data_IF_946839376259
#
_entry.id   IF_946839376259
#
_cell.length_a   1.000
_cell.length_b   1.000
_cell.length_c   1.000
_cell.angle_alpha   90.00
_cell.angle_beta   90.00
_cell.angle_gamma   90.00
#
_symmetry.space_group_name_H-M   'P 1'
#
loop_
_entity.id
_entity.type
_entity.pdbx_description
1 polymer ?
#
# COMPACT_ATOMS: atom_id res chain seq x y z
N UNK A 1 2.94 16.67 50.14
CA UNK A 1 2.23 16.70 49.21
C UNK A 1 1.81 15.05 48.27
N UNK A 2 0.73 15.06 47.80
CA UNK A 2 0.32 13.39 47.98
C UNK A 2 0.28 13.77 46.21
N UNK A 3 1.01 13.38 45.19
CA UNK A 3 1.06 13.37 43.56
C UNK A 3 -0.29 12.56 43.42
N UNK A 4 -1.11 12.81 42.73
CA UNK A 4 -2.47 12.15 42.40
C UNK A 4 -1.52 11.04 40.93
N UNK A 5 -1.78 9.48 41.22
CA UNK A 5 -1.87 8.47 40.56
C UNK A 5 -2.94 8.78 39.53
N UNK A 6 -2.06 9.89 38.34
CA UNK A 6 -2.54 9.83 36.84
C UNK A 6 -3.40 8.17 37.07
N UNK A 7 -4.99 7.79 36.94
CA UNK A 7 -5.16 6.47 36.06
C UNK A 7 -4.29 6.22 34.73
N UNK A 8 -4.23 5.15 34.54
CA UNK A 8 -3.74 4.12 33.43
C UNK A 8 -4.85 4.78 32.33
N UNK A 9 -4.66 5.50 31.32
CA UNK A 9 -4.78 5.60 30.28
C UNK A 9 -5.51 4.25 29.90
N UNK A 10 -6.95 4.38 29.72
CA UNK A 10 -8.35 2.96 28.81
C UNK A 10 -7.86 2.45 27.78
N UNK A 11 -6.76 1.49 27.97
CA UNK A 11 -6.61 0.50 27.19
C UNK A 11 -7.85 -0.28 26.15
N UNK A 12 -8.11 0.66 25.49
CA UNK A 12 -9.14 -0.18 24.82
C UNK A 12 -9.11 -1.41 24.63
N UNK A 13 -10.23 -2.03 25.21
CA UNK A 13 -10.73 -3.54 25.23
C UNK A 13 -10.25 -4.24 24.20
N UNK A 14 -9.12 -5.14 24.25
CA UNK A 14 -8.29 -6.31 23.50
C UNK A 14 -9.45 -6.41 22.53
N UNK A 15 -10.08 -6.09 21.52
CA UNK A 15 -10.97 -7.20 20.69
C UNK A 15 -10.86 -8.48 20.52
N UNK A 16 -11.81 -9.27 20.56
CA UNK A 16 -11.39 -10.48 20.22
C UNK A 16 -12.16 -11.85 18.96
N UNK A 17 -11.79 -12.73 19.02
CA UNK A 17 -13.00 -13.38 17.94
C UNK A 17 -14.17 -12.94 17.13
N UNK A 18 -15.03 -12.83 18.80
CA UNK A 18 -16.59 -12.51 18.69
C UNK A 18 -16.21 -11.20 17.74
N UNK A 19 -15.84 -10.30 18.09
CA UNK A 19 -15.85 -8.87 17.55
C UNK A 19 -15.63 -9.00 16.24
N UNK A 20 -14.04 -9.50 15.38
CA UNK A 20 -13.98 -10.01 14.17
C UNK A 20 -15.31 -10.58 13.09
N UNK A 21 -15.83 -11.48 14.22
CA UNK A 21 -16.74 -12.51 13.18
C UNK A 21 -18.30 -11.45 13.14
N UNK A 22 -18.48 -10.41 14.44
CA UNK A 22 -19.41 -9.08 14.40
C UNK A 22 -19.59 -8.26 13.09
N UNK A 23 -18.22 -8.00 12.84
CA UNK A 23 -17.60 -6.96 12.03
C UNK A 23 -17.79 -7.40 10.96
N UNK A 24 -17.77 -8.75 10.26
CA UNK A 24 -17.91 -9.46 9.12
C UNK A 24 -19.69 -9.76 8.58
N UNK A 25 -19.91 -9.64 9.82
CA UNK A 25 -21.91 -10.04 10.10
C UNK A 25 -22.84 -8.89 9.49
N UNK A 26 -21.75 -7.44 10.00
CA UNK A 26 -22.34 -6.17 9.65
C UNK A 26 -22.10 -5.91 8.67
N UNK A 27 -21.04 -6.37 7.25
CA UNK A 27 -21.05 -5.69 6.48
C UNK A 27 -21.51 -6.58 5.38
N UNK A 28 -21.65 -8.51 5.67
CA UNK A 28 -22.76 -9.19 5.25
C UNK A 28 -24.14 -8.46 5.39
N UNK A 29 -24.66 -7.75 6.09
CA UNK A 29 -25.75 -7.00 6.39
C UNK A 29 -26.10 -6.03 5.48
N UNK A 30 -24.92 -5.24 5.55
CA UNK A 30 -25.07 -4.29 4.85
C UNK A 30 -25.05 -4.52 3.10
N UNK A 31 -24.46 -5.29 2.95
CA UNK A 31 -24.33 -6.05 1.18
C UNK A 31 -25.61 -6.61 0.92
N UNK A 32 -26.59 -7.34 1.59
CA UNK A 32 -27.66 -7.89 1.39
C UNK A 32 -28.57 -6.61 1.71
N UNK A 33 -28.96 -5.68 1.96
CA UNK A 33 -29.86 -4.41 2.04
C UNK A 33 -30.73 -4.95 0.51
N UNK A 34 -30.04 -3.95 -0.19
CA UNK A 34 -30.49 -3.49 -1.30
C UNK A 34 -31.27 -4.69 -2.25
N UNK A 35 -31.18 -5.89 -1.89
CA UNK A 35 -31.86 -6.90 -2.36
C UNK A 35 -32.83 -8.13 -1.87
N UNK A 36 -32.38 -7.28 -0.11
CA UNK A 36 -33.58 -8.45 0.48
C UNK A 36 -34.75 -7.28 1.34
N UNK A 37 -34.60 -6.18 1.07
CA UNK A 37 -35.27 -4.80 1.88
C UNK A 37 -36.79 -5.71 2.70
N UNK A 38 -37.28 -6.03 0.99
CA UNK A 38 -38.81 -6.71 1.59
C UNK A 38 -39.03 -7.97 2.56
N UNK A 39 -37.67 -8.16 2.72
CA UNK A 39 -37.88 -9.45 3.85
C UNK A 39 -37.29 -9.21 5.22
N UNK A 40 -38.00 -9.71 6.34
CA UNK A 40 -37.81 -9.53 7.88
C UNK A 40 -36.25 -9.19 8.06
N UNK A 41 -35.90 -8.42 9.56
CA UNK A 41 -34.73 -8.24 9.85
C UNK A 41 -33.83 -9.53 10.07
N UNK A 42 -34.64 -9.92 11.08
CA UNK A 42 -34.27 -11.41 11.74
C UNK A 42 -34.04 -12.32 10.76
N UNK A 43 -34.38 -12.57 9.52
CA UNK A 43 -34.26 -13.47 8.48
C UNK A 43 -32.52 -12.95 7.66
N UNK A 44 -32.94 -12.01 7.41
CA UNK A 44 -31.43 -11.02 7.00
C UNK A 44 -30.19 -11.27 7.65
N UNK A 45 -30.21 -10.84 9.20
CA UNK A 45 -29.63 -11.51 10.15
C UNK A 45 -29.01 -12.96 10.60
N UNK A 46 -30.23 -13.47 9.52
CA UNK A 46 -29.22 -15.19 10.02
C UNK A 46 -28.73 -15.65 8.79
N UNK A 47 -29.05 -14.94 7.99
CA UNK A 47 -28.75 -15.06 6.30
C UNK A 47 -27.33 -14.56 6.30
N UNK A 48 -27.13 -13.31 7.12
CA UNK A 48 -25.55 -12.51 7.08
C UNK A 48 -24.87 -13.45 8.00
N UNK A 49 -25.30 -13.93 8.91
CA UNK A 49 -24.57 -14.38 10.10
C UNK A 49 -24.00 -16.03 9.26
N UNK A 50 -24.88 -17.05 8.32
CA UNK A 50 -24.61 -18.02 7.96
C UNK A 50 -23.34 -17.22 6.78
N UNK A 51 -23.90 -16.36 5.90
CA UNK A 51 -22.71 -16.46 4.90
C UNK A 51 -21.15 -15.51 5.89
N UNK A 52 -21.03 -15.14 6.96
CA UNK A 52 -20.10 -14.72 7.76
C UNK A 52 -19.36 -15.69 7.87
N UNK A 53 -20.10 -16.89 8.52
CA UNK A 53 -19.68 -18.14 9.14
C UNK A 53 -19.00 -18.87 7.73
N UNK A 54 -19.51 -18.88 6.91
CA UNK A 54 -18.89 -19.50 5.18
C UNK A 54 -17.35 -19.08 5.15
N UNK A 55 -17.69 -17.84 4.90
CA UNK A 55 -16.55 -16.46 4.83
C UNK A 55 -15.04 -17.08 5.45
N UNK A 56 -15.77 -16.79 7.24
CA UNK A 56 -14.76 -17.14 8.04
C UNK A 56 -14.08 -18.41 7.50
N UNK A 57 -14.53 -19.49 7.40
CA UNK A 57 -13.86 -20.99 7.17
C UNK A 57 -13.46 -21.21 6.25
N UNK A 58 -13.94 -20.44 4.79
CA UNK A 58 -12.52 -20.07 4.15
C UNK A 58 -11.81 -19.72 4.05
N UNK A 59 -11.21 -18.52 5.01
CA UNK A 59 -10.31 -17.33 5.53
C UNK A 59 -9.47 -18.49 6.50
N UNK A 60 -9.64 -19.19 7.14
CA UNK A 60 -9.13 -20.18 7.74
C UNK A 60 -8.65 -20.97 7.55
N UNK A 61 -9.54 -21.61 6.31
CA UNK A 61 -8.80 -22.83 5.01
C UNK A 61 -7.76 -22.24 4.15
N UNK A 62 -7.81 -21.44 4.07
CA UNK A 62 -6.54 -20.45 3.30
C UNK A 62 -5.30 -20.05 3.95
N UNK A 63 -5.45 -19.64 5.21
CA UNK A 63 -4.69 -19.56 5.72
C UNK A 63 -4.41 -20.47 6.50
N UNK A 64 -4.67 -21.11 6.99
CA UNK A 64 -3.97 -22.60 7.54
C UNK A 64 -3.93 -23.92 7.04
N UNK A 65 -4.98 -23.54 5.74
CA UNK A 65 -4.90 -25.22 4.91
C UNK A 65 -5.96 -26.07 6.20
N UNK A 66 -6.45 -25.93 6.98
CA UNK A 66 -7.36 -26.97 7.47
C UNK A 66 -8.89 -26.55 7.48
N UNK A 67 -9.99 -27.12 7.56
CA UNK A 67 -11.30 -27.26 7.31
C UNK A 67 -11.98 -27.73 8.56
N UNK A 68 -12.70 -26.97 9.03
CA UNK A 68 -13.50 -26.87 10.24
C UNK A 68 -15.02 -27.00 9.76
N UNK A 69 -16.11 -27.75 10.84
CA UNK A 69 -17.39 -27.17 10.54
C UNK A 69 -17.96 -25.94 10.81
N UNK A 70 -18.92 -25.68 10.85
CA UNK A 70 -19.56 -24.17 10.57
C UNK A 70 -20.00 -23.81 12.33
N UNK A 71 -20.49 -24.94 12.88
CA UNK A 71 -20.33 -24.74 14.31
C UNK A 71 -18.92 -24.32 15.30
N UNK A 72 -18.49 -24.80 14.73
CA UNK A 72 -16.88 -24.58 15.38
C UNK A 72 -16.61 -22.87 15.78
N UNK A 73 -17.16 -22.57 14.35
CA UNK A 73 -17.14 -20.57 14.34
C UNK A 73 -18.05 -20.10 15.16
N UNK A 74 -18.82 -20.44 15.18
CA UNK A 74 -20.13 -20.16 16.30
C UNK A 74 -19.51 -20.45 17.82
N UNK A 75 -19.34 -21.81 17.85
CA UNK A 75 -18.50 -22.07 19.45
C UNK A 75 -17.22 -20.78 19.77
N UNK A 76 -16.15 -20.75 19.08
CA UNK A 76 -15.22 -19.78 18.91
C UNK A 76 -15.59 -18.28 18.72
N UNK A 77 -16.63 -17.76 18.23
CA UNK A 77 -17.17 -16.65 18.78
C UNK A 77 -17.70 -16.14 19.64
N UNK A 78 -18.75 -17.13 19.96
CA UNK A 78 -19.78 -17.47 21.45
C UNK A 78 -18.46 -17.36 22.54
N UNK A 79 -17.11 -18.12 22.87
CA UNK A 79 -16.63 -18.05 23.84
C UNK A 79 -15.36 -17.14 23.54
N UNK A 80 -15.26 -16.27 22.29
CA UNK A 80 -14.33 -15.55 22.39
C UNK A 80 -12.86 -15.99 21.81
N UNK A 81 -12.85 -17.22 21.59
CA UNK A 81 -11.95 -17.62 21.91
C UNK A 81 -11.07 -17.86 20.36
N UNK A 82 -9.71 -17.39 19.90
CA UNK A 82 -9.12 -17.42 18.65
C UNK A 82 -9.04 -18.66 18.00
N UNK A 83 -9.44 -19.20 16.39
CA UNK A 83 -9.03 -19.99 15.63
C UNK A 83 -7.10 -20.56 16.12
N UNK A 84 -7.20 -22.15 16.11
CA UNK A 84 -5.69 -22.61 16.81
C UNK A 84 -4.85 -22.44 15.41
N UNK A 85 -3.66 -21.84 15.51
CA UNK A 85 -2.82 -21.89 14.38
C UNK A 85 -3.04 -21.36 13.43
N UNK A 86 -3.59 -19.64 13.46
CA UNK A 86 -3.77 -18.45 13.16
C UNK A 86 -3.37 -17.75 14.21
N UNK A 87 -2.33 -16.43 13.34
CA UNK A 87 -2.01 -15.25 14.07
C UNK A 87 -3.40 -14.34 14.10
N UNK A 88 -3.41 -13.94 15.45
CA UNK A 88 -4.86 -12.97 15.80
C UNK A 88 -4.57 -11.88 15.40
N UNK A 89 -3.45 -11.38 14.77
CA UNK A 89 -3.11 -9.90 13.78
C UNK A 89 -4.21 -9.83 12.42
N UNK A 90 -3.62 -11.10 12.09
CA UNK A 90 -4.45 -11.40 10.34
C UNK A 90 -6.01 -11.46 10.72
N UNK A 91 -6.65 -11.68 11.63
CA UNK A 91 -8.11 -11.50 11.74
C UNK A 91 -8.28 -9.94 12.14
N UNK A 92 -7.16 -9.65 13.00
CA UNK A 92 -7.60 -8.01 13.13
C UNK A 92 -7.36 -7.31 12.25
N UNK A 93 -6.51 -7.41 10.98
CA UNK A 93 -6.69 -6.67 10.00
C UNK A 93 -7.88 -7.05 8.81
N UNK A 94 -8.60 -8.08 9.03
CA UNK A 94 -9.63 -8.45 8.50
C UNK A 94 -10.48 -8.03 8.82
N UNK A 95 -11.05 -7.61 10.33
CA UNK A 95 -11.60 -7.07 11.05
C UNK A 95 -11.99 -5.38 10.46
N UNK A 96 -10.71 -4.78 10.28
CA UNK A 96 -10.28 -3.54 9.57
C UNK A 96 -11.24 -3.62 8.27
N UNK A 97 -10.58 -4.37 7.39
CA UNK A 97 -11.13 -4.45 6.17
C UNK A 97 -12.60 -4.52 6.27
N UNK A 98 -13.14 -5.54 6.74
CA UNK A 98 -15.18 -5.58 7.32
C UNK A 98 -15.38 -4.65 7.49
N UNK A 99 -14.98 -3.74 8.70
CA UNK A 99 -15.44 -2.06 8.99
C UNK A 99 -15.62 -1.37 8.05
N UNK A 100 -14.89 -1.69 6.97
CA UNK A 100 -14.32 -1.03 6.09
C UNK A 100 -15.75 -0.96 4.90
N UNK A 101 -16.09 -2.02 4.76
CA UNK A 101 -17.14 -2.20 3.75
C UNK A 101 -16.68 -3.26 2.62
N UNK A 102 -15.08 -3.65 2.72
CA UNK A 102 -14.43 -4.81 1.92
C UNK A 102 -12.85 -4.27 1.82
N UNK A 103 -12.76 -4.85 0.73
CA UNK A 103 -10.88 -3.78 0.18
C UNK A 103 -11.27 -3.12 -0.44
N UNK A 104 -11.95 -3.14 -1.27
CA UNK A 104 -11.91 -2.10 -2.24
C UNK A 104 -12.83 -0.54 -1.53
N UNK A 105 -13.74 -0.43 -0.40
CA UNK A 105 -14.14 0.27 0.13
C UNK A 105 -12.85 0.57 1.20
N UNK A 106 -11.98 -0.29 1.53
CA UNK A 106 -10.99 0.35 2.50
C UNK A 106 -9.93 1.09 1.19
N UNK A 107 -9.49 0.34 0.47
CA UNK A 107 -8.47 1.11 -0.21
C UNK A 107 -8.96 2.38 -0.81
N UNK A 108 -10.32 2.51 -1.46
CA UNK A 108 -10.81 3.94 -1.12
C UNK A 108 -10.94 4.85 -0.10
N UNK A 109 -11.47 4.33 0.94
CA UNK A 109 -10.99 5.27 1.87
C UNK A 109 -9.51 5.93 2.26
N UNK A 110 -8.99 4.67 2.18
CA UNK A 110 -7.11 5.16 2.11
C UNK A 110 -6.60 5.92 0.98
N UNK A 111 -7.30 5.84 -0.06
CA UNK A 111 -7.07 6.57 -1.21
C UNK A 111 -5.64 5.68 -2.24
N UNK A 112 -5.71 4.42 -1.62
CA UNK A 112 -4.30 3.40 -2.06
C UNK A 112 -5.47 2.32 -3.05
N UNK A 113 -4.02 1.62 -3.78
CA UNK A 113 -4.64 0.68 -4.76
C UNK A 113 -5.06 -0.43 -3.87
N UNK A 114 -5.70 -1.41 -4.44
CA UNK A 114 -6.39 -2.78 -3.80
C UNK A 114 -5.03 -3.80 -3.50
N UNK A 115 -4.18 -3.39 -3.99
CA UNK A 115 -3.45 -4.43 -4.31
C UNK A 115 -2.31 -4.34 -2.44
N UNK A 116 -2.27 -2.79 -2.80
CA UNK A 116 -1.50 -2.53 -0.93
C UNK A 116 -2.59 -2.59 0.33
N UNK A 117 -4.03 -3.13 -0.02
CA UNK A 117 -4.09 -3.46 1.09
C UNK A 117 -4.46 -4.88 1.10
N UNK A 118 -4.56 -5.67 0.05
CA UNK A 118 -3.90 -7.26 -0.17
C UNK A 118 -2.93 -7.67 0.64
N UNK A 119 -1.69 -6.72 0.25
CA UNK A 119 -0.25 -6.99 1.03
C UNK A 119 -0.39 -6.76 2.09
N UNK A 120 -0.61 -5.59 2.97
CA UNK A 120 -0.83 -5.46 3.75
C UNK A 120 -1.50 -6.55 5.32
N UNK A 121 -2.46 -6.81 4.43
CA UNK A 121 -3.70 -8.24 4.95
C UNK A 121 -2.43 -9.34 4.99
N UNK A 122 -1.71 -9.51 3.88
CA UNK A 122 -1.27 -10.88 3.94
C UNK A 122 0.44 -10.78 4.64
N UNK A 123 0.71 -9.66 4.68
CA UNK A 123 2.47 -9.48 5.33
C UNK A 123 2.28 -10.27 7.11
N UNK A 124 3.31 -10.93 6.94
CA UNK A 124 4.11 -11.61 8.07
C UNK A 124 4.42 -10.90 9.17
N UNK A 125 4.86 -9.79 8.86
CA UNK A 125 5.00 -8.65 10.11
C UNK A 125 3.61 -8.28 10.88
N UNK A 126 3.97 -8.45 12.07
CA UNK A 126 2.79 -8.12 13.24
C UNK A 126 2.29 -6.56 13.54
N UNK A 127 3.72 -5.85 13.11
CA UNK A 127 3.80 -4.59 13.16
C UNK A 127 3.21 -3.96 11.90
N UNK A 128 3.14 -4.36 10.97
CA UNK A 128 2.89 -3.98 9.47
C UNK A 128 1.60 -2.57 9.77
N UNK A 129 2.31 -1.25 9.41
CA UNK A 129 1.78 -0.69 9.42
C UNK A 129 0.33 -0.23 8.05
N UNK A 130 -0.60 0.06 8.94
CA UNK A 130 -2.16 0.57 7.43
C UNK A 130 -1.56 0.76 6.38
N UNK A 131 -1.90 1.11 4.88
CA UNK A 131 -0.81 1.73 4.12
C UNK A 131 -1.86 2.98 4.13
N UNK A 132 -0.65 4.18 4.42
CA UNK A 132 -1.21 5.34 4.30
C UNK A 132 -1.69 5.57 2.89
N UNK A 133 -2.28 6.77 2.76
CA UNK A 133 -2.66 7.38 1.91
C UNK A 133 -1.21 8.16 0.96
N UNK A 134 -1.39 7.81 -0.43
CA UNK A 134 -0.18 8.51 -1.16
C UNK A 134 -0.91 9.84 -1.40
N UNK A 135 -0.01 10.98 -1.55
CA UNK A 135 -0.62 12.04 -1.48
C UNK A 135 -1.20 12.31 -2.37
N UNK A 136 -2.07 13.16 -2.91
CA UNK A 136 -2.58 13.16 -4.47
C UNK A 136 -1.02 13.97 -5.32
N UNK A 137 -1.09 13.77 -6.29
CA UNK A 137 -0.38 14.06 -7.44
C UNK A 137 -0.05 15.26 -7.26
N UNK A 138 0.47 16.01 -6.66
CA UNK A 138 0.63 17.74 -6.37
C UNK A 138 0.66 18.20 -4.83
N UNK A 139 0.37 17.49 -3.91
CA UNK A 139 0.74 18.34 -2.90
C UNK A 139 1.94 18.10 -2.24
N UNK A 140 2.21 19.37 -1.76
CA UNK A 140 3.64 20.07 -1.24
C UNK A 140 4.37 18.87 -0.34
N UNK A 141 5.31 17.59 -0.82
CA UNK A 141 5.86 16.73 0.11
C UNK A 141 6.89 16.90 1.05
N UNK A 142 6.55 17.06 2.49
CA UNK A 142 7.61 16.94 3.38
C UNK A 142 8.89 16.15 2.96
N UNK A 143 10.14 17.01 3.05
CA UNK A 143 10.72 16.40 2.66
C UNK A 143 11.09 15.43 1.15
N UNK A 144 11.30 15.86 0.58
CA UNK A 144 12.04 15.39 -1.11
C UNK A 144 13.50 15.00 -0.94
N UNK A 145 14.43 14.18 -0.83
CA UNK A 145 15.56 14.08 -1.32
C UNK A 145 16.19 14.67 -2.03
N UNK A 146 17.76 14.85 -2.27
CA UNK A 146 18.10 15.32 -3.42
C UNK A 146 19.28 14.12 -3.87
N UNK A 147 19.27 13.58 -4.99
CA UNK A 147 20.53 13.05 -5.61
C UNK A 147 21.23 13.55 -6.79
N UNK A 148 22.42 13.81 -6.52
CA UNK A 148 23.47 14.04 -7.31
C UNK A 148 23.97 13.27 -8.51
N UNK A 149 23.69 13.33 -9.42
CA UNK A 149 23.73 12.66 -10.93
C UNK A 149 24.73 12.97 -12.01
N UNK A 150 25.54 12.11 -12.58
CA UNK A 150 26.02 11.99 -13.98
C UNK A 150 26.27 10.89 -14.42
N UNK A 151 25.06 10.98 -16.13
CA UNK A 151 25.13 9.91 -16.48
C UNK A 151 25.90 10.39 -17.92
N UNK A 152 25.70 9.44 -18.47
CA UNK A 152 25.92 8.90 -20.44
C UNK A 152 24.56 8.37 -21.05
N UNK A 153 23.21 8.93 -21.67
CA UNK A 153 22.39 8.03 -22.28
C UNK A 153 22.34 8.52 -23.87
N UNK A 154 21.16 7.96 -24.05
CA UNK A 154 21.18 8.25 -25.69
C UNK A 154 19.39 9.13 -25.09
N UNK A 155 19.43 10.32 -25.91
CA UNK A 155 18.35 11.13 -25.86
C UNK A 155 17.69 11.31 -27.11
N UNK A 156 16.08 10.90 -26.88
CA UNK A 156 15.61 10.65 -28.23
C UNK A 156 14.51 12.35 -28.48
N UNK A 157 14.20 12.67 -29.49
CA UNK A 157 13.74 13.93 -29.76
C UNK A 157 12.69 13.57 -30.82
N UNK A 158 11.62 13.80 -30.96
CA UNK A 158 10.96 12.80 -32.08
C UNK A 158 11.12 11.81 -32.69
N UNK A 159 10.72 11.40 -33.81
CA UNK A 159 10.55 9.69 -34.15
C UNK A 159 11.98 9.24 -34.60
N UNK A 160 12.69 10.69 -35.16
CA UNK A 160 14.26 9.84 -35.53
C UNK A 160 15.23 10.36 -34.76
N UNK A 161 14.93 11.37 -34.28
CA UNK A 161 16.42 11.87 -33.83
C UNK A 161 16.90 11.05 -32.09
N UNK A 162 18.19 10.81 -32.46
CA UNK A 162 18.64 9.91 -31.50
C UNK A 162 20.04 10.48 -31.25
N UNK A 163 20.36 10.57 -29.80
CA UNK A 163 21.92 11.91 -29.63
C UNK A 163 22.37 10.98 -28.46
N UNK A 164 23.95 10.95 -28.03
CA UNK A 164 23.99 10.43 -27.73
C UNK A 164 24.55 11.27 -26.55
N UNK A 165 23.93 11.68 -25.11
CA UNK A 165 24.08 12.68 -24.32
C UNK A 165 24.29 12.45 -22.93
N UNK A 166 25.50 13.07 -22.01
CA UNK A 166 25.49 13.37 -21.20
C UNK A 166 24.74 14.50 -20.20
N UNK A 167 24.47 14.28 -19.17
CA UNK A 167 23.51 14.73 -18.03
C UNK A 167 24.66 14.96 -16.78
N UNK A 168 25.15 15.91 -16.06
CA UNK A 168 24.59 17.26 -16.69
C UNK A 168 25.60 17.61 -17.99
N UNK A 169 24.42 18.80 -18.89
CA UNK A 169 24.90 19.30 -19.73
C UNK A 169 26.05 20.35 -19.36
N UNK A 170 26.34 20.97 -18.79
CA UNK A 170 26.88 22.04 -18.82
C UNK A 170 28.29 20.97 -18.21
N UNK A 171 29.62 21.54 -19.16
CA UNK A 171 30.68 20.95 -18.51
C UNK A 171 31.24 21.02 -17.28
N UNK A 172 30.51 22.78 -16.68
CA UNK A 172 31.07 23.17 -15.19
C UNK A 172 30.31 22.01 -14.29
N UNK A 173 29.08 21.40 -14.09
CA UNK A 173 28.59 21.11 -13.02
C UNK A 173 29.08 19.41 -13.59
N UNK A 174 29.52 19.48 -11.99
CA UNK A 174 30.00 17.68 -11.18
C UNK A 174 28.92 16.66 -11.62
N UNK A 175 27.53 17.59 -11.23
CA UNK A 175 26.29 16.81 -11.01
C UNK A 175 25.39 17.67 -11.49
N UNK A 176 24.20 16.49 -11.92
CA UNK A 176 22.56 17.75 -12.12
C UNK A 176 22.34 16.95 -10.67
N UNK A 177 21.35 17.49 -10.26
CA UNK A 177 21.04 17.30 -8.98
C UNK A 177 19.20 16.95 -9.27
N UNK A 178 19.00 15.81 -9.14
CA UNK A 178 17.24 15.40 -8.87
C UNK A 178 16.55 15.01 -7.90
N UNK A 179 14.94 15.38 -8.09
CA UNK A 179 14.26 15.70 -6.57
C UNK A 179 13.82 14.16 -6.53
N UNK A 180 13.69 13.60 -5.85
CA UNK A 180 12.76 12.43 -5.76
C UNK A 180 12.18 12.62 -4.19
N UNK A 181 10.96 12.13 -4.78
CA UNK A 181 10.34 11.75 -3.46
C UNK A 181 10.40 10.66 -2.39
N UNK A 182 10.42 10.67 -0.85
CA UNK A 182 10.31 10.00 0.08
C UNK A 182 10.19 8.16 -0.42
N UNK A 183 8.91 8.27 -1.00
CA UNK A 183 8.46 7.26 -1.79
C UNK A 183 9.03 6.09 -2.54
N UNK A 184 10.16 7.03 -3.47
CA UNK A 184 10.81 6.57 -4.31
C UNK A 184 11.74 4.89 -4.16
N UNK A 185 12.17 3.95 -5.21
CA UNK A 185 12.40 3.04 -4.34
C UNK A 185 13.79 3.25 -5.13
N UNK A 186 14.30 4.35 -5.54
CA UNK A 186 15.93 4.44 -6.21
C UNK A 186 16.51 3.96 -5.09
N UNK A 187 16.61 4.45 -3.55
CA UNK A 187 17.67 4.39 -2.95
C UNK A 187 17.57 2.81 -2.55
N UNK A 188 16.93 2.16 -2.35
CA UNK A 188 16.21 0.44 -2.41
C UNK A 188 16.92 -0.12 -3.06
N UNK A 189 17.08 0.27 -4.81
CA UNK A 189 17.33 -0.52 -5.47
C UNK A 189 19.15 -0.15 -5.98
N UNK A 190 19.65 0.85 -5.30
CA UNK A 190 20.89 1.30 -4.91
C UNK A 190 21.55 1.02 -4.03
N UNK A 191 20.91 0.72 -2.90
CA UNK A 191 21.39 -0.07 -1.49
C UNK A 191 21.56 -1.72 -2.50
N UNK A 192 20.64 -2.25 -3.11
CA UNK A 192 20.60 -3.47 -3.25
C UNK A 192 21.26 -3.38 -4.59
N UNK A 193 22.28 -2.77 -4.69
CA UNK A 193 22.96 -3.27 -6.36
C UNK A 193 22.21 -3.64 -7.65
N UNK A 194 20.34 -3.16 -7.10
CA UNK A 194 20.21 -2.90 -9.02
C UNK A 194 20.16 -1.69 -9.64
N UNK A 195 21.26 -1.90 -10.47
CA UNK A 195 21.51 -1.03 -11.52
C UNK A 195 21.08 -0.90 -12.80
N UNK A 196 20.19 -2.01 -13.23
CA UNK A 196 19.07 -1.68 -13.87
C UNK A 196 17.71 -0.80 -13.44
N UNK A 197 17.39 -1.42 -12.60
CA UNK A 197 16.26 -0.35 -12.12
C UNK A 197 17.16 1.01 -11.38
N UNK A 198 18.00 1.36 -11.19
CA UNK A 198 18.13 2.40 -11.04
C UNK A 198 18.43 3.27 -12.17
N UNK A 199 18.97 2.93 -13.38
CA UNK A 199 19.19 3.37 -14.82
C UNK A 199 17.64 3.62 -15.06
N UNK A 200 16.96 3.01 -14.90
CA UNK A 200 15.32 2.61 -15.63
C UNK A 200 14.45 4.23 -14.57
N UNK A 201 14.81 4.04 -13.65
CA UNK A 201 14.06 5.10 -12.21
C UNK A 201 14.80 6.63 -12.61
N UNK A 202 16.39 6.84 -13.25
CA UNK A 202 16.94 7.75 -13.70
C UNK A 202 16.51 8.27 -14.70
N UNK A 203 16.39 7.49 -15.92
CA UNK A 203 15.98 7.77 -17.13
C UNK A 203 14.50 8.33 -17.06
N UNK A 204 13.47 7.99 -16.26
CA UNK A 204 12.42 8.62 -16.39
C UNK A 204 12.70 9.89 -15.50
N UNK A 205 13.22 9.84 -14.37
CA UNK A 205 13.63 11.26 -13.39
C UNK A 205 14.22 12.14 -14.15
N UNK A 206 15.67 12.12 -15.21
CA UNK A 206 15.83 12.59 -15.94
C UNK A 206 15.20 13.45 -16.96
N UNK A 207 14.27 12.41 -17.87
CA UNK A 207 13.71 12.84 -18.58
C UNK A 207 12.32 14.20 -18.15
N UNK A 208 11.75 13.69 -16.96
CA UNK A 208 10.93 14.69 -16.40
C UNK A 208 11.24 15.77 -15.53
N UNK A 209 12.71 15.78 -15.09
CA UNK A 209 12.95 16.95 -14.16
C UNK A 209 14.05 17.71 -15.47
N UNK A 210 14.84 17.58 -16.07
CA UNK A 210 15.96 18.05 -16.58
C UNK A 210 15.55 18.32 -18.56
N UNK A 211 15.54 17.66 -19.01
CA UNK A 211 14.98 17.41 -20.43
C UNK A 211 13.64 17.90 -20.52
N UNK A 212 12.64 17.92 -19.88
CA UNK A 212 10.98 18.61 -19.96
C UNK A 212 11.46 19.95 -20.07
N UNK A 213 12.36 20.55 -19.01
CA UNK A 213 12.83 22.11 -19.02
C UNK A 213 13.58 22.77 -20.48
N UNK A 214 14.29 21.97 -21.17
CA UNK A 214 14.38 22.45 -22.43
C UNK A 214 13.95 22.84 -23.58
N UNK A 215 14.04 23.75 -24.46
CA UNK A 215 13.12 24.96 -25.48
C UNK A 215 12.61 23.60 -26.51
N UNK A 216 13.34 22.26 -27.02
CA UNK A 216 12.86 21.31 -27.40
C UNK A 216 11.55 20.23 -26.95
N UNK A 217 11.46 20.37 -25.58
CA UNK A 217 10.26 19.55 -24.87
C UNK A 217 9.20 20.74 -25.31
N UNK A 218 9.13 21.65 -25.73
CA UNK A 218 8.11 22.25 -26.19
C UNK A 218 7.58 22.15 -27.75
N UNK A 219 8.07 20.89 -28.26
CA UNK A 219 7.82 20.88 -29.75
C UNK A 219 7.80 19.76 -30.28
N UNK A 220 8.30 18.58 -29.34
CA UNK A 220 8.67 17.01 -29.48
C UNK A 220 8.69 16.27 -28.57
N UNK A 221 8.03 15.31 -28.77
CA UNK A 221 8.20 13.97 -28.09
C UNK A 221 9.38 13.55 -27.51
N UNK A 222 9.80 13.55 -26.21
CA UNK A 222 11.40 13.53 -25.93
C UNK A 222 11.39 12.13 -24.86
N UNK A 223 12.81 11.42 -24.58
CA UNK A 223 13.07 10.19 -23.62
C UNK A 223 14.16 10.47 -23.54
N UNK A 224 14.96 10.37 -22.38
CA UNK A 224 16.47 10.10 -22.11
C UNK A 224 16.53 8.46 -21.80
N UNK A 225 17.03 7.83 -22.14
CA UNK A 225 17.78 6.55 -22.14
C UNK A 225 19.06 6.20 -21.23
N UNK A 226 19.52 6.28 -19.38
CA UNK A 226 20.63 6.29 -19.25
C UNK A 226 21.00 4.47 -19.78
N UNK A 227 21.95 4.45 -19.89
CA UNK A 227 23.18 3.33 -20.58
C UNK A 227 24.36 3.66 -19.42
N UNK A 228 24.43 4.60 -18.60
CA UNK A 228 25.47 4.05 -17.81
C UNK A 228 25.76 5.31 -16.83
N UNK A 229 25.88 5.09 -15.11
CA UNK A 229 25.76 5.78 -14.64
C UNK A 229 27.75 6.30 -13.93
N UNK A 230 28.03 7.08 -14.16
CA UNK A 230 29.47 7.60 -14.14
C UNK A 230 29.52 7.95 -12.65
N UNK A 231 28.42 8.67 -11.90
CA UNK A 231 27.86 9.38 -10.65
C UNK A 231 27.02 8.79 -10.05
N UNK A 232 26.58 8.68 -8.71
CA UNK A 232 25.43 8.31 -7.71
C UNK A 232 25.90 9.31 -7.21
N UNK A 233 25.15 10.66 -6.16
CA UNK A 233 25.52 10.60 -4.94
C UNK A 233 24.15 10.82 -4.05
N UNK A 234 24.21 11.03 -2.77
CA UNK A 234 23.20 11.10 -2.09
C UNK A 234 23.61 12.58 -1.13
N UNK A 235 22.48 13.11 -1.04
CA UNK A 235 22.88 15.11 -0.75
C UNK A 235 21.81 15.06 0.42
#
# INVERSE_FOLDING_TARGET
MKWAQLADEPTAPKRGFADCFNDLVERRTAELASKWDNTPERSRRAQAKHRARVEMLRRIKTRSGRQYKESTIEKWAAHNTWPPGIDTFWFERWAVIDRAGGIDALANSLRCSRGRIVAWRDSPDPNAQLPKQKPPPGAPKERRFRIGVETLGILRIGETGQHHKRIPTDPNKEYEVLVFDPDSTILDAWYAEDLETVMDLLSDAITEQVISTWDVALYYDYSYTVTEILKFLIL
#
